data_IF_960858671856
#
_entry.id   IF_960858671856
#
_cell.length_a   1.000
_cell.length_b   1.000
_cell.length_c   1.000
_cell.angle_alpha   90.00
_cell.angle_beta   90.00
_cell.angle_gamma   90.00
#
_symmetry.space_group_name_H-M   'P 1'
#
loop_
_entity.id
_entity.type
_entity.pdbx_description
1 polymer ?
#
# COMPACT_ATOMS: atom_id res chain seq x y z
N UNK A 1 26.46 11.65 36.91
CA UNK A 1 27.27 11.08 35.91
C UNK A 1 26.96 9.58 35.20
N UNK A 2 26.86 10.06 34.27
CA UNK A 2 26.17 9.18 32.68
C UNK A 2 26.29 7.63 33.14
N UNK A 3 25.29 7.49 32.88
CA UNK A 3 24.12 6.59 31.90
C UNK A 3 25.32 5.80 30.79
N UNK A 4 24.81 4.58 31.43
CA UNK A 4 25.34 3.23 30.36
C UNK A 4 23.88 2.26 30.37
N UNK A 5 22.73 2.94 29.39
CA UNK A 5 21.70 2.57 28.89
C UNK A 5 22.51 1.63 27.75
N UNK A 6 22.50 -0.17 27.93
CA UNK A 6 22.47 -0.47 27.16
C UNK A 6 22.48 -1.13 25.76
N UNK A 7 23.49 -0.45 24.41
CA UNK A 7 23.21 -0.66 23.27
C UNK A 7 22.44 -1.60 22.92
N UNK A 8 20.96 -1.75 22.60
CA UNK A 8 20.43 -2.75 21.77
C UNK A 8 20.94 -2.98 20.65
N UNK A 9 22.01 -3.66 20.23
CA UNK A 9 22.33 -3.83 18.90
C UNK A 9 21.19 -4.38 17.62
N UNK A 10 20.49 -3.41 16.97
CA UNK A 10 19.67 -2.86 16.41
C UNK A 10 19.71 -3.77 14.52
N UNK A 11 21.15 -4.85 14.60
CA UNK A 11 21.35 -4.93 13.22
C UNK A 11 20.41 -6.50 12.95
N UNK A 12 19.80 -6.94 14.03
CA UNK A 12 19.41 -8.83 13.52
C UNK A 12 18.02 -8.45 13.78
N UNK A 13 16.83 -7.56 13.58
CA UNK A 13 15.68 -7.52 13.32
C UNK A 13 15.35 -7.64 11.83
N UNK A 14 15.96 -8.25 11.33
CA UNK A 14 16.46 -7.69 9.77
C UNK A 14 15.71 -9.07 9.28
N UNK A 15 14.18 -8.81 8.81
CA UNK A 15 13.30 -10.24 7.89
C UNK A 15 12.05 -10.82 8.49
N UNK A 16 11.40 -9.89 9.06
CA UNK A 16 9.88 -9.87 9.09
C UNK A 16 9.52 -8.78 7.93
N UNK A 17 8.40 -9.30 7.15
CA UNK A 17 7.82 -8.51 6.09
C UNK A 17 7.38 -7.50 7.56
N UNK A 18 7.87 -5.95 7.57
CA UNK A 18 7.51 -5.33 8.52
C UNK A 18 5.82 -4.83 8.04
N UNK A 19 5.11 -5.24 8.40
CA UNK A 19 3.44 -4.12 7.88
C UNK A 19 3.66 -2.63 8.39
N UNK A 20 3.46 -2.40 6.74
CA UNK A 20 3.68 -0.55 7.35
C UNK A 20 3.24 -0.02 8.62
N UNK A 21 4.07 0.82 9.41
CA UNK A 21 3.35 0.98 10.88
C UNK A 21 1.90 2.19 10.78
N UNK A 22 1.20 1.95 11.38
CA UNK A 22 -0.05 3.10 11.23
C UNK A 22 0.51 4.81 10.59
N UNK A 23 1.37 4.96 10.86
CA UNK A 23 1.91 6.14 10.54
C UNK A 23 1.85 6.48 9.14
N UNK A 24 2.75 5.44 8.40
CA UNK A 24 3.28 5.22 7.43
C UNK A 24 1.73 5.12 6.39
N UNK A 25 1.04 4.31 7.17
CA UNK A 25 0.08 3.74 5.86
C UNK A 25 -0.99 5.06 6.17
N UNK A 26 -1.28 6.12 7.39
CA UNK A 26 -1.91 7.19 6.60
C UNK A 26 -1.34 8.21 6.06
N UNK A 27 -0.07 8.01 6.01
CA UNK A 27 1.00 8.74 5.11
C UNK A 27 0.59 8.89 3.26
N UNK A 28 0.01 7.33 3.02
CA UNK A 28 0.06 6.79 2.09
C UNK A 28 -0.94 7.42 1.56
N UNK A 29 -2.29 6.88 2.42
CA UNK A 29 -3.29 6.93 2.21
C UNK A 29 -3.78 9.00 2.47
N UNK A 30 -3.23 9.44 2.91
CA UNK A 30 -3.26 11.01 2.76
C UNK A 30 -2.79 11.18 1.13
N UNK A 31 -1.61 10.54 0.60
CA UNK A 31 -0.97 11.43 -0.48
C UNK A 31 -2.20 10.71 -1.37
N UNK A 32 -2.44 9.46 -1.64
CA UNK A 32 -3.63 9.25 -2.66
C UNK A 32 -5.14 9.85 -2.56
N UNK A 33 -5.40 10.05 -1.47
CA UNK A 33 -6.49 11.47 -1.61
C UNK A 33 -6.06 12.41 -2.51
N UNK A 34 -5.13 13.20 -2.32
CA UNK A 34 -4.73 13.84 -2.97
C UNK A 34 -4.00 13.75 -4.70
N UNK A 35 -3.25 12.46 -4.65
CA UNK A 35 -3.16 12.33 -6.33
C UNK A 35 -4.10 11.60 -6.76
N UNK A 36 -4.56 10.80 -6.79
CA UNK A 36 -5.20 9.69 -7.40
C UNK A 36 -6.17 10.17 -8.69
N UNK A 37 -6.87 11.50 -8.46
CA UNK A 37 -7.91 12.01 -9.65
C UNK A 37 -6.62 12.86 -11.06
N UNK A 38 -5.15 12.65 -10.12
CA UNK A 38 -4.26 13.25 -11.58
C UNK A 38 -3.86 12.00 -12.51
N UNK A 39 -4.19 10.62 -11.51
CA UNK A 39 -3.22 9.50 -12.32
C UNK A 39 -3.73 9.00 -13.99
N UNK A 40 -3.60 8.72 -14.37
CA UNK A 40 -3.67 8.09 -15.74
C UNK A 40 -5.15 7.10 -15.84
N UNK A 41 -5.63 6.44 -14.82
CA UNK A 41 -6.48 5.64 -14.72
C UNK A 41 -7.98 6.17 -13.94
N UNK A 42 -7.76 7.12 -13.64
CA UNK A 42 -8.47 7.79 -13.09
C UNK A 42 -9.61 7.87 -13.48
N UNK A 43 -10.91 7.66 -13.51
CA UNK A 43 -12.28 8.00 -14.44
C UNK A 43 -13.37 8.76 -13.68
N UNK A 44 -13.71 9.95 -14.51
CA UNK A 44 -13.96 10.92 -14.00
C UNK A 44 -15.78 10.54 -13.62
N UNK A 45 -16.64 10.50 -12.42
CA UNK A 45 -17.60 10.94 -11.39
C UNK A 45 -17.10 9.56 -10.68
N UNK A 46 -15.79 9.10 -10.54
CA UNK A 46 -15.69 8.08 -9.08
C UNK A 46 -14.87 9.41 -8.16
N UNK A 47 -15.00 8.89 -6.87
CA UNK A 47 -14.24 9.46 -6.46
C UNK A 47 -13.17 9.10 -5.24
N UNK A 48 -12.34 9.67 -4.29
CA UNK A 48 -11.39 9.18 -3.28
C UNK A 48 -11.93 7.28 -2.83
N UNK A 49 -13.14 7.45 -2.60
CA UNK A 49 -13.63 6.59 -1.73
C UNK A 49 -13.52 4.92 -2.79
N UNK A 50 -13.94 4.87 -3.94
CA UNK A 50 -13.63 4.35 -4.63
C UNK A 50 -12.11 3.62 -4.86
N UNK A 51 -11.58 3.90 -4.75
CA UNK A 51 -10.23 3.99 -5.10
C UNK A 51 -9.24 3.53 -3.83
N UNK A 52 -9.58 4.32 -2.85
CA UNK A 52 -8.88 3.84 -1.40
C UNK A 52 -8.65 2.49 -1.12
N UNK A 53 -9.22 1.51 -1.07
CA UNK A 53 -8.85 0.01 -0.98
C UNK A 53 -8.30 -0.60 -1.38
N UNK A 54 -8.04 0.10 -3.07
CA UNK A 54 -6.71 -0.43 -4.52
C UNK A 54 -5.58 -0.03 -3.66
N UNK A 55 -5.16 1.61 -3.57
CA UNK A 55 -4.18 1.92 -2.55
C UNK A 55 -3.89 1.13 -1.51
N UNK A 56 -4.75 0.56 -0.82
CA UNK A 56 -4.81 -0.11 0.63
C UNK A 56 -3.85 -1.18 0.47
N UNK A 57 -4.53 -2.29 -0.86
CA UNK A 57 -4.08 -3.20 -0.92
C UNK A 57 -2.78 -3.14 -1.32
N UNK A 58 -2.54 -1.98 -2.59
CA UNK A 58 -1.15 -1.83 -3.25
C UNK A 58 -0.48 -1.68 -1.99
N UNK A 59 -0.20 -0.65 -1.16
CA UNK A 59 0.92 -0.24 -0.49
C UNK A 59 1.24 -1.08 0.49
N UNK A 60 -0.23 -1.91 1.60
CA UNK A 60 0.15 -2.88 2.53
C UNK A 60 0.30 -3.99 1.66
N UNK A 61 -0.04 -4.32 0.51
CA UNK A 61 0.70 -5.67 -0.31
C UNK A 61 2.15 -5.72 -0.29
N UNK A 62 2.77 -4.63 -1.03
CA UNK A 62 4.22 -4.19 -1.16
C UNK A 62 4.57 -4.81 0.48
N UNK A 63 4.38 -4.10 1.54
CA UNK A 63 4.79 -4.21 2.88
C UNK A 63 4.79 -5.67 3.47
N UNK A 64 3.65 -6.76 2.88
CA UNK A 64 3.88 -7.89 2.95
C UNK A 64 4.23 -8.78 2.08
N UNK A 65 4.55 -8.34 0.68
CA UNK A 65 5.14 -9.50 -0.01
C UNK A 65 6.66 -8.97 -0.31
N UNK A 66 6.87 -8.08 -0.66
CA UNK A 66 7.66 -7.35 -1.30
C UNK A 66 7.83 -8.08 -2.87
N UNK A 67 9.28 -7.93 -3.59
CA UNK A 67 9.28 -8.00 -5.03
C UNK A 67 8.54 -7.38 -5.78
N UNK A 68 8.57 -8.01 -6.99
CA UNK A 68 7.86 -7.93 -8.10
C UNK A 68 6.23 -7.91 -8.03
N UNK A 69 5.44 -6.77 -8.52
CA UNK A 69 3.85 -7.05 -8.07
C UNK A 69 3.19 -8.07 -9.04
N UNK A 70 4.00 -8.50 -9.58
CA UNK A 70 3.20 -9.76 -10.64
C UNK A 70 3.38 -11.02 -10.18
N UNK A 71 3.57 -11.14 -9.09
CA UNK A 71 4.38 -12.46 -8.43
C UNK A 71 3.58 -12.21 -7.26
N UNK A 72 2.66 -11.22 -6.40
CA UNK A 72 2.04 -11.15 -5.68
C UNK A 72 0.32 -10.49 -6.26
N UNK A 73 0.08 -10.29 -7.27
CA UNK A 73 -1.43 -10.24 -8.10
C UNK A 73 -1.79 -11.15 -7.68
N UNK A 74 -2.06 -11.89 -7.53
CA UNK A 74 -3.13 -13.29 -6.66
C UNK A 74 -3.11 -13.37 -5.68
N UNK A 75 -2.48 -12.71 -4.84
CA UNK A 75 -2.45 -12.03 -3.03
C UNK A 75 -3.68 -10.87 -3.08
N UNK A 76 -3.10 -10.19 -3.79
CA UNK A 76 -3.94 -8.83 -3.92
C UNK A 76 -5.13 -9.07 -4.83
N UNK A 77 -5.02 -9.53 -5.53
CA UNK A 77 -6.50 -10.40 -6.08
C UNK A 77 -7.83 -10.52 -4.87
N UNK A 78 -6.85 -11.49 -4.00
CA UNK A 78 -7.67 -11.90 -3.25
C UNK A 78 -8.03 -11.09 -1.75
N UNK A 79 -7.30 -10.29 -1.12
CA UNK A 79 -7.43 -8.70 -0.70
C UNK A 79 -8.38 -8.38 -1.00
N UNK A 80 -8.45 -7.92 -2.19
CA UNK A 80 -9.43 -6.76 -3.16
C UNK A 80 -10.32 -7.10 -3.15
N UNK A 81 -10.99 -8.21 -3.40
CA UNK A 81 -12.37 -8.99 -3.21
C UNK A 81 -12.73 -9.11 -2.01
N UNK A 82 -11.78 -8.76 -0.58
CA UNK A 82 -12.23 -8.97 1.16
C UNK A 82 -12.33 -7.86 1.11
N UNK A 83 -11.77 -6.49 0.93
CA UNK A 83 -11.72 -5.19 1.18
C UNK A 83 -12.45 -3.91 0.54
N UNK A 84 -12.87 -4.34 -0.89
CA UNK A 84 -13.37 -3.29 -1.67
C UNK A 84 -14.59 -2.98 -1.02
N UNK A 85 -15.16 -3.38 -0.45
CA UNK A 85 -16.40 -2.76 0.01
C UNK A 85 -17.75 -2.33 -0.64
N UNK A 86 -18.03 -1.13 -0.61
CA UNK A 86 -18.63 -0.28 -1.56
C UNK A 86 -18.24 0.03 -3.35
N UNK A 87 -16.84 -0.05 -2.40
CA UNK A 87 -15.73 0.79 -4.21
C UNK A 87 -16.60 0.15 -5.59
N UNK A 88 -17.21 0.90 -6.48
CA UNK A 88 -17.67 1.01 -7.71
C UNK A 88 -16.61 0.42 -8.76
N UNK A 89 -15.45 0.61 -8.46
CA UNK A 89 -14.19 -0.44 -9.42
C UNK A 89 -13.97 -1.90 -9.33
N UNK A 90 -14.25 -2.27 -10.84
CA UNK A 90 -13.42 -3.51 -11.04
C UNK A 90 -12.46 -4.27 -10.87
N UNK A 91 -12.46 -5.66 -10.46
CA UNK A 91 -10.83 -5.93 -10.54
C UNK A 91 -9.84 -5.07 -11.49
N UNK A 92 -10.02 -5.42 -12.69
CA UNK A 92 -9.41 -4.67 -13.67
C UNK A 92 -9.01 -3.06 -13.45
N UNK A 93 -9.75 -2.64 -13.13
CA UNK A 93 -9.81 -1.01 -12.89
C UNK A 93 -9.58 -0.58 -11.83
N UNK A 94 -9.12 -1.36 -10.91
CA UNK A 94 -8.83 -1.30 -9.53
C UNK A 94 -6.91 -1.68 -9.43
N UNK A 95 -6.90 -2.48 -10.34
CA UNK A 95 -5.17 -3.30 -10.58
C UNK A 95 -4.31 -1.89 -10.75
N UNK A 96 -4.45 -0.98 -11.82
CA UNK A 96 -3.37 -0.20 -11.71
C UNK A 96 -3.19 1.56 -10.65
N UNK A 97 -4.20 0.81 -9.85
CA UNK A 97 -4.24 1.77 -8.59
C UNK A 97 -3.32 0.68 -7.41
N UNK A 98 -3.61 0.02 -7.62
CA UNK A 98 -2.60 -0.89 -6.53
C UNK A 98 -1.35 -0.74 -6.89
N UNK A 99 -1.08 -0.79 -8.40
CA UNK A 99 0.23 -1.16 -8.77
C UNK A 99 1.05 0.46 -8.82
N UNK A 100 0.35 1.59 -8.72
CA UNK A 100 0.73 2.70 -8.46
C UNK A 100 0.35 3.07 -7.11
N UNK A 101 0.25 2.45 -6.15
CA UNK A 101 0.53 2.37 -4.36
C UNK A 101 1.65 1.14 -4.24
N UNK A 102 1.66 -0.08 -5.09
CA UNK A 102 2.69 -0.56 -4.56
C UNK A 102 4.36 -0.12 -5.15
N UNK A 103 4.28 0.45 -6.67
CA UNK A 103 5.41 0.90 -7.14
C UNK A 103 6.27 1.72 -6.26
N UNK A 104 5.65 3.39 -5.76
CA UNK A 104 5.33 4.03 -5.04
C UNK A 104 6.62 3.56 -3.60
N UNK A 105 5.76 2.84 -3.10
CA UNK A 105 6.72 2.04 -1.59
C UNK A 105 7.87 1.45 -2.09
N UNK A 106 7.60 0.97 -2.87
CA UNK A 106 8.91 -0.01 -3.59
C UNK A 106 9.75 0.61 -3.92
N UNK A 107 9.81 2.09 -4.63
CA UNK A 107 10.79 3.26 -5.29
C UNK A 107 11.00 3.87 -3.88
N UNK A 108 10.92 3.42 -2.34
CA UNK A 108 11.29 4.28 -1.22
C UNK A 108 12.92 3.44 -1.13
#
# INVERSE_FOLDING_TARGET
>A
MNAVAEELDTSELVKAPAALSRHEALGEDAHWQRAHSGEGYYRAGLDYEDYAPAYCVGYMGYAQYGGEFDDAERSLCANWERIKGDSRLSFDEALPAMRAAWSRVAGR
#
